data_IF_803179748049
#
_entry.id   IF_803179748049
#
_cell.length_a   1.000
_cell.length_b   1.000
_cell.length_c   1.000
_cell.angle_alpha   90.00
_cell.angle_beta   90.00
_cell.angle_gamma   90.00
#
_symmetry.space_group_name_H-M   'P 1'
#
loop_
_entity.id
_entity.type
_entity.pdbx_description
1 polymer ?
#
# COMPACT_ATOMS: atom_id res chain seq x y z
N UNK A 1 -4.15 -12.99 28.62
CA UNK A 1 -5.77 -12.21 27.87
C UNK A 1 -5.23 -11.31 27.16
N UNK A 2 -4.91 -11.15 25.71
CA UNK A 2 -5.11 -10.30 24.98
C UNK A 2 -6.11 -9.39 24.85
N UNK A 3 -5.84 -8.06 25.26
CA UNK A 3 -7.30 -7.80 25.43
C UNK A 3 -7.55 -6.63 23.92
N UNK A 4 -8.14 -7.29 23.27
CA UNK A 4 -8.38 -6.87 21.89
C UNK A 4 -8.81 -5.40 21.81
N UNK A 5 -7.97 -4.74 21.59
CA UNK A 5 -8.41 -3.13 21.09
C UNK A 5 -9.72 -2.75 20.27
N UNK A 6 -10.98 -2.89 20.74
CA UNK A 6 -12.14 -2.46 20.91
C UNK A 6 -12.07 -1.39 19.50
N UNK A 7 -11.62 -0.44 20.09
CA UNK A 7 -11.50 0.96 19.13
C UNK A 7 -11.14 0.36 17.78
N UNK A 8 -9.79 0.29 17.82
CA UNK A 8 -8.94 -0.08 16.19
C UNK A 8 -10.35 -1.04 15.71
N UNK A 9 -10.32 -2.04 16.35
CA UNK A 9 -11.35 -3.45 15.69
C UNK A 9 -12.18 -2.18 14.83
N UNK A 10 -13.26 -1.59 15.38
CA UNK A 10 -14.34 -1.07 15.33
C UNK A 10 -13.75 0.33 13.84
N UNK A 11 -12.97 0.82 13.85
CA UNK A 11 -12.22 1.39 12.97
C UNK A 11 -11.79 0.97 11.86
N UNK A 12 -11.58 -0.51 11.58
CA UNK A 12 -11.20 -1.06 10.52
C UNK A 12 -12.41 -1.64 10.08
N UNK A 13 -13.43 -1.64 10.64
CA UNK A 13 -14.76 -2.54 10.46
C UNK A 13 -14.98 -1.21 9.95
N UNK A 14 -15.38 0.33 9.85
CA UNK A 14 -16.01 1.31 9.62
C UNK A 14 -14.89 1.50 8.16
N UNK A 15 -14.19 1.70 7.99
CA UNK A 15 -12.88 1.41 6.84
C UNK A 15 -13.17 0.60 5.77
N UNK A 16 -13.52 -0.83 6.24
CA UNK A 16 -14.43 -1.66 5.07
C UNK A 16 -15.29 -0.81 4.69
N UNK A 17 -16.53 -0.47 5.51
CA UNK A 17 -17.59 -0.22 4.88
C UNK A 17 -17.50 0.64 3.91
N UNK A 18 -17.19 1.69 4.63
CA UNK A 18 -16.82 3.18 3.41
C UNK A 18 -16.13 2.66 2.03
N UNK A 19 -14.99 1.74 2.22
CA UNK A 19 -14.50 1.29 1.17
C UNK A 19 -15.77 0.45 0.13
N UNK A 20 -16.25 -0.48 0.99
CA UNK A 20 -17.22 -1.26 0.01
C UNK A 20 -18.33 -0.65 -0.61
N UNK A 21 -18.74 1.13 -0.24
CA UNK A 21 -19.87 1.71 -0.68
C UNK A 21 -19.27 1.96 -1.52
N UNK A 22 -17.88 2.52 -1.51
CA UNK A 22 -17.13 2.92 -2.91
C UNK A 22 -16.42 2.40 -4.01
N UNK A 23 -16.98 1.01 -3.96
CA UNK A 23 -16.38 -0.37 -4.55
C UNK A 23 -16.26 0.06 -5.97
N UNK A 24 -17.52 0.56 -6.66
CA UNK A 24 -17.70 1.14 -8.36
C UNK A 24 -16.12 1.78 -8.48
N UNK A 25 -15.91 2.81 -7.75
CA UNK A 25 -14.92 3.99 -8.14
C UNK A 25 -13.25 3.29 -7.67
N UNK A 26 -13.36 2.22 -6.51
CA UNK A 26 -11.92 1.62 -6.07
C UNK A 26 -11.57 0.26 -7.00
N UNK A 27 -12.32 -0.05 -7.26
CA UNK A 27 -12.11 -1.62 -7.96
C UNK A 27 -11.88 -2.89 -6.79
N UNK A 28 -12.14 -3.37 -7.20
CA UNK A 28 -12.15 -5.15 -6.33
C UNK A 28 -10.64 -5.48 -5.45
N UNK A 29 -9.38 -4.80 -6.60
CA UNK A 29 -7.64 -5.51 -6.04
C UNK A 29 -8.15 -4.52 -5.15
N UNK A 30 -8.50 -2.95 -4.88
CA UNK A 30 -8.45 -1.99 -3.34
C UNK A 30 -8.67 -2.69 -2.45
N UNK A 31 -10.10 -2.98 -2.51
CA UNK A 31 -11.24 -3.87 -2.01
C UNK A 31 -10.07 -5.00 -0.87
N UNK A 32 -9.52 -5.66 -1.93
CA UNK A 32 -8.45 -7.24 -1.38
C UNK A 32 -7.38 -6.54 -0.41
N UNK A 33 -6.70 -5.76 -0.86
CA UNK A 33 -6.08 -5.59 -0.50
C UNK A 33 -6.35 -4.83 0.82
N UNK A 34 -7.06 -3.80 0.69
CA UNK A 34 -7.44 -3.48 2.42
C UNK A 34 -8.08 -4.55 3.45
N UNK A 35 -8.72 -5.43 3.02
CA UNK A 35 -9.10 -7.03 3.57
C UNK A 35 -8.09 -7.14 3.96
N UNK A 36 -6.83 -7.63 3.18
CA UNK A 36 -5.90 -8.57 3.65
C UNK A 36 -4.94 -7.70 4.41
N UNK A 37 -4.51 -6.00 4.41
CA UNK A 37 -4.37 -5.69 5.59
C UNK A 37 -4.97 -5.69 6.97
N UNK A 38 -5.89 -5.12 6.73
CA UNK A 38 -6.83 -5.53 8.15
C UNK A 38 -7.54 -6.94 8.78
N UNK A 39 -6.92 -7.81 7.90
CA UNK A 39 -6.97 -9.48 8.95
C UNK A 39 -5.45 -9.36 9.36
N UNK A 40 -4.70 -9.12 8.36
CA UNK A 40 -3.09 -9.27 9.19
C UNK A 40 -3.09 -8.19 10.77
N UNK A 41 -3.81 -6.92 10.36
CA UNK A 41 -3.53 -6.28 11.12
C UNK A 41 -4.21 -6.68 12.95
N UNK A 42 -5.65 -7.27 12.63
CA UNK A 42 -6.62 -7.84 13.14
C UNK A 42 -5.54 -9.25 13.94
N UNK A 43 -5.15 -10.02 13.22
CA UNK A 43 -3.94 -11.78 13.64
C UNK A 43 -3.14 -11.14 14.40
N UNK A 44 -2.35 -10.13 14.12
CA UNK A 44 -1.65 -10.19 14.83
C UNK A 44 -1.62 -9.17 16.26
N UNK A 45 -2.60 -9.08 16.79
CA UNK A 45 -3.44 -8.98 18.42
C UNK A 45 -3.79 -10.70 19.08
N UNK A 46 -3.79 -11.17 17.94
CA UNK A 46 -4.22 -12.63 18.40
C UNK A 46 -2.98 -13.49 18.68
N UNK A 47 -1.77 -12.77 18.45
CA UNK A 47 -0.20 -13.67 18.60
C UNK A 47 -0.51 -14.91 16.88
N UNK A 48 -1.47 -14.80 15.88
CA UNK A 48 -1.26 -15.51 15.09
C UNK A 48 -0.26 -14.95 14.03
N UNK A 49 0.89 -15.11 14.47
CA UNK A 49 2.49 -14.25 13.60
C UNK A 49 2.24 -14.88 11.93
N UNK A 50 2.18 -16.36 11.47
CA UNK A 50 1.64 -16.53 10.19
C UNK A 50 1.42 -16.11 9.37
N UNK A 51 -0.21 -15.93 9.80
CA UNK A 51 -1.58 -15.49 9.03
C UNK A 51 -1.04 -13.70 8.49
N UNK A 52 -0.65 -13.08 10.14
CA UNK A 52 -0.46 -11.88 10.19
C UNK A 52 0.26 -11.09 8.65
N UNK A 53 1.78 -11.96 9.20
CA UNK A 53 2.82 -11.31 7.91
C UNK A 53 2.53 -11.81 6.57
N UNK A 54 1.95 -12.99 6.05
CA UNK A 54 1.38 -13.51 4.84
C UNK A 54 0.54 -12.27 4.17
N UNK A 55 -0.89 -12.05 5.00
CA UNK A 55 -1.61 -11.17 4.68
C UNK A 55 -1.20 -9.66 4.29
N UNK A 56 0.38 -8.74 5.36
CA UNK A 56 0.95 -7.85 4.22
C UNK A 56 1.80 -8.14 3.62
N UNK A 57 2.59 -9.12 3.43
CA UNK A 57 3.20 -9.27 1.97
C UNK A 57 1.95 -9.38 0.81
N UNK A 58 0.52 -9.95 1.04
CA UNK A 58 -0.27 -9.69 -0.19
C UNK A 58 -1.13 -9.26 0.00
N UNK A 59 -0.83 -7.67 0.55
CA UNK A 59 -1.01 -6.51 0.72
C UNK A 59 -0.47 -5.54 -0.58
N UNK A 60 0.88 -5.58 -0.45
CA UNK A 60 1.26 -4.85 -1.70
C UNK A 60 1.26 -5.05 -3.12
N UNK A 61 1.01 -6.58 -3.57
CA UNK A 61 0.75 -7.02 -5.03
C UNK A 61 -0.63 -6.48 -5.86
N UNK A 62 -1.39 -6.27 -4.32
CA UNK A 62 -2.79 -6.30 -4.74
C UNK A 62 -2.65 -4.50 -4.54
N UNK A 63 -2.50 -3.86 -3.61
CA UNK A 63 -2.57 -2.19 -4.01
C UNK A 63 -1.75 -1.76 -4.99
N UNK A 64 -0.78 -2.19 -5.15
CA UNK A 64 -0.27 -1.88 -6.38
C UNK A 64 -1.09 -1.78 -7.85
N UNK A 65 -1.80 -3.09 -7.45
CA UNK A 65 -2.57 -3.31 -9.26
C UNK A 65 -3.41 -2.37 -8.84
N UNK A 66 -3.82 -1.97 -7.79
CA UNK A 66 -5.18 -1.12 -7.38
C UNK A 66 -5.03 0.57 -8.32
N UNK A 67 -3.67 0.91 -7.96
CA UNK A 67 -3.33 2.51 -8.42
C UNK A 67 -4.27 2.94 -9.28
N UNK A 68 -3.92 1.97 -10.73
CA UNK A 68 -4.32 2.67 -12.06
C UNK A 68 -5.65 2.89 -11.97
N UNK A 69 -6.51 1.81 -11.04
CA UNK A 69 -8.05 2.31 -11.34
C UNK A 69 -8.68 3.32 -10.06
N UNK A 70 -7.37 3.56 -9.21
CA UNK A 70 -7.42 4.31 -7.71
C UNK A 70 -7.31 5.88 -8.60
N UNK A 71 -6.64 5.86 -9.83
CA UNK A 71 -6.40 7.29 -10.59
C UNK A 71 -6.94 7.14 -11.68
N UNK A 72 -7.93 6.66 -12.06
CA UNK A 72 -8.66 6.11 -13.36
C UNK A 72 -7.65 6.36 -14.69
N UNK A 73 -6.62 5.45 -14.81
CA UNK A 73 -5.34 5.79 -15.54
C UNK A 73 -5.50 4.53 -16.38
N UNK A 74 -5.80 3.26 -15.84
CA UNK A 74 -6.53 2.34 -17.23
C UNK A 74 -7.24 1.93 -17.10
N UNK A 75 -7.95 1.29 -18.40
CA UNK A 75 -8.71 0.77 -18.44
C UNK A 75 -8.72 -1.21 -18.83
N UNK A 76 -7.52 -1.20 -18.07
CA UNK A 76 -6.81 -2.90 -18.40
C UNK A 76 -7.68 -3.92 -17.31
N UNK A 77 -8.04 -5.11 -17.99
CA UNK A 77 -8.40 -5.81 -16.79
C UNK A 77 -7.37 -5.99 -15.60
N UNK A 78 -8.68 -6.37 -14.40
CA UNK A 78 -8.04 -6.93 -12.93
C UNK A 78 -6.52 -7.74 -12.71
N UNK A 79 -6.62 -8.99 -13.90
CA UNK A 79 -5.64 -9.92 -13.69
C UNK A 79 -4.50 -9.26 -14.26
N UNK A 80 -4.10 -7.75 -15.11
CA UNK A 80 -3.15 -7.46 -15.69
C UNK A 80 -2.42 -6.60 -14.67
N UNK A 81 -3.84 -6.01 -14.10
CA UNK A 81 -3.32 -5.10 -12.95
C UNK A 81 -2.41 -5.83 -11.66
N UNK A 82 -2.80 -7.18 -11.73
CA UNK A 82 -2.73 -7.94 -10.50
C UNK A 82 -1.39 -8.37 -10.25
N UNK A 83 -0.74 -8.71 -11.55
CA UNK A 83 0.00 -9.81 -12.16
C UNK A 83 1.07 -8.17 -12.38
N UNK A 84 1.04 -7.04 -12.39
CA UNK A 84 1.54 -5.93 -12.77
C UNK A 84 2.37 -5.77 -11.65
N UNK A 85 1.08 -5.61 -10.40
CA UNK A 85 1.23 -5.33 -9.30
C UNK A 85 2.08 -6.27 -8.37
N UNK A 86 2.53 -7.35 -8.99
CA UNK A 86 2.88 -8.71 -8.40
C UNK A 86 4.62 -8.72 -8.95
N UNK A 87 4.87 -8.01 -10.27
CA UNK A 87 6.28 -7.77 -10.85
C UNK A 87 6.64 -6.51 -9.84
N UNK A 88 5.79 -5.17 -9.65
CA UNK A 88 6.40 -4.05 -8.78
C UNK A 88 6.94 -4.79 -7.48
N UNK A 89 5.75 -5.68 -6.57
CA UNK A 89 6.13 -6.03 -5.37
C UNK A 89 7.56 -7.25 -5.15
N UNK A 90 7.85 -7.79 -6.69
CA UNK A 90 8.71 -8.92 -6.30
C UNK A 90 10.17 -7.81 -7.22
N UNK A 91 10.18 -7.13 -7.40
CA UNK A 91 10.98 -6.20 -8.05
C UNK A 91 11.90 -5.47 -6.99
N UNK A 92 10.63 -4.72 -5.77
CA UNK A 92 10.89 -4.16 -4.70
C UNK A 92 11.77 -5.37 -3.49
N UNK A 93 11.08 -6.35 -3.36
CA UNK A 93 11.33 -7.51 -2.61
C UNK A 93 12.79 -7.88 -3.02
N UNK A 94 13.79 -7.70 -4.65
CA UNK A 94 15.01 -8.01 -4.92
C UNK A 94 15.75 -7.08 -4.48
N UNK A 95 15.32 -5.53 -4.80
CA UNK A 95 16.08 -4.41 -4.18
C UNK A 95 16.62 -4.89 -2.67
N UNK A 96 15.57 -4.70 -2.14
CA UNK A 96 15.49 -4.75 -0.27
C UNK A 96 16.87 -6.41 0.07
N UNK A 97 15.97 -7.30 -0.92
CA UNK A 97 17.09 -8.63 -0.78
C UNK A 97 18.72 -8.59 -1.02
N UNK A 98 18.98 -7.44 -2.40
CA UNK A 98 20.28 -6.85 -2.58
C UNK A 98 21.09 -6.41 -1.33
N UNK A 99 20.27 -5.08 -0.74
CA UNK A 99 20.76 -4.15 0.40
C UNK A 99 20.82 -5.31 1.76
N UNK A 100 19.80 -5.78 1.78
CA UNK A 100 19.78 -6.38 3.15
C UNK A 100 21.36 -7.98 3.50
N UNK A 101 21.46 -8.16 2.27
CA UNK A 101 22.77 -9.14 2.29
C UNK A 101 23.58 -8.33 2.30
N UNK A 102 23.89 -7.19 1.76
CA UNK A 102 25.28 -6.63 2.11
C UNK A 102 25.41 -5.79 3.78
N UNK A 103 24.82 -5.50 3.73
CA UNK A 103 25.23 -4.30 5.60
C UNK A 103 24.34 -4.76 6.95
N UNK A 104 23.30 -5.36 6.94
CA UNK A 104 22.41 -5.48 8.17
C UNK A 104 21.99 -6.48 9.05
N UNK A 105 21.80 -6.54 9.85
CA UNK A 105 21.53 -8.06 10.89
C UNK A 105 20.17 -7.47 11.03
N UNK A 106 18.96 -6.86 10.49
CA UNK A 106 18.04 -6.39 10.60
C UNK A 106 16.89 -7.37 9.91
N UNK A 107 15.56 -7.98 10.63
CA UNK A 107 14.95 -8.97 10.31
C UNK A 107 14.14 -8.21 8.69
N UNK A 108 14.54 -8.84 8.14
CA UNK A 108 14.07 -8.59 6.49
C UNK A 108 13.10 -7.90 6.50
N UNK A 109 11.86 -8.40 7.08
CA UNK A 109 10.48 -7.70 7.27
C UNK A 109 10.43 -5.78 7.64
N UNK A 110 11.36 -5.57 8.40
CA UNK A 110 11.85 -4.24 8.55
C UNK A 110 11.91 -3.35 7.64
N UNK A 111 12.86 -3.96 6.54
CA UNK A 111 13.51 -2.84 5.71
C UNK A 111 12.39 -3.21 4.49
N UNK A 112 11.79 -4.46 4.51
CA UNK A 112 10.80 -4.54 3.46
C UNK A 112 9.42 -3.58 3.43
N UNK A 113 9.00 -2.93 4.25
CA UNK A 113 7.70 -2.45 4.21
C UNK A 113 8.02 -1.06 3.63
N UNK A 114 8.95 -0.07 4.24
CA UNK A 114 9.26 0.99 4.00
C UNK A 114 9.95 1.03 2.93
N UNK A 115 10.50 0.14 1.95
CA UNK A 115 10.94 0.44 0.67
C UNK A 115 9.63 0.11 -0.51
N UNK A 116 8.83 -0.99 -0.17
CA UNK A 116 7.59 -0.83 -0.49
C UNK A 116 6.48 0.03 -0.53
N UNK A 117 7.01 0.56 0.52
CA UNK A 117 5.98 2.19 0.59
C UNK A 117 5.88 3.23 0.20
N UNK A 118 7.70 3.12 -0.10
CA UNK A 118 8.35 4.44 -0.79
C UNK A 118 7.89 4.56 -2.38
N UNK A 119 8.28 2.63 -2.62
CA UNK A 119 8.18 2.98 -4.09
C UNK A 119 6.56 2.78 -4.68
N UNK A 120 5.06 2.47 -3.63
CA UNK A 120 4.26 2.38 -3.66
C UNK A 120 3.60 4.26 -3.95
N UNK A 121 4.44 4.95 -2.76
CA UNK A 121 3.95 7.13 -3.15
C UNK A 121 5.03 7.25 -3.98
N UNK A 122 5.89 6.57 -4.76
CA UNK A 122 6.37 7.08 -6.22
C UNK A 122 5.79 6.80 -7.28
N UNK A 123 4.70 5.60 -7.34
CA UNK A 123 3.72 4.79 -8.61
C UNK A 123 2.26 5.83 -8.61
N UNK A 124 2.08 6.30 -7.01
CA UNK A 124 1.00 7.52 -6.76
C UNK A 124 1.46 8.42 -7.30
N UNK A 125 2.72 8.76 -7.14
CA UNK A 125 2.64 10.34 -7.66
C UNK A 125 3.08 10.44 -8.84
N UNK A 126 3.99 9.34 -9.73
CA UNK A 126 4.02 9.37 -10.95
C UNK A 126 2.57 9.54 -11.56
N UNK A 127 1.56 8.88 -10.76
CA UNK A 127 0.35 8.32 -11.72
C UNK A 127 -0.60 9.93 -11.44
N UNK A 128 -0.18 10.99 -10.83
CA UNK A 128 -0.70 11.88 -10.19
C UNK A 128 -0.42 12.66 -11.24
N UNK A 129 0.75 12.77 -11.58
CA UNK A 129 1.38 14.08 -12.56
C UNK A 129 0.99 13.85 -14.19
N UNK A 130 0.32 12.73 -14.53
CA UNK A 130 -0.09 12.48 -15.83
C UNK A 130 -1.30 12.69 -16.10
N UNK A 131 -2.26 13.11 -14.68
CA UNK A 131 -3.76 13.97 -14.92
C UNK A 131 -3.27 15.48 -13.92
N UNK A 132 -4.59 16.23 -14.79
CA UNK A 132 -5.12 17.61 -14.30
C UNK A 132 -5.34 17.02 -12.57
N UNK A 133 -4.18 17.68 -11.75
CA UNK A 133 -4.40 18.08 -10.31
C UNK A 133 -5.89 18.22 -9.55
N UNK A 134 -6.84 17.53 -9.06
CA UNK A 134 -8.06 17.52 -8.11
C UNK A 134 -8.00 17.37 -6.67
N UNK A 135 -9.21 17.48 -6.49
CA UNK A 135 -9.54 17.05 -4.74
C UNK A 135 -9.10 15.57 -4.68
N UNK A 136 -9.73 14.77 -5.43
CA UNK A 136 -9.44 12.92 -5.55
C UNK A 136 -8.24 13.16 -5.38
N UNK A 137 -7.25 13.07 -6.44
CA UNK A 137 -5.78 13.10 -6.20
C UNK A 137 -4.76 13.04 -5.25
N UNK A 138 -5.25 14.36 -4.63
CA UNK A 138 -4.43 14.98 -3.84
C UNK A 138 -4.89 14.50 -1.96
N UNK A 139 -6.06 13.93 -2.14
CA UNK A 139 -6.73 12.91 -1.24
C UNK A 139 -5.90 11.75 -1.37
N UNK A 140 -5.95 11.07 -2.74
CA UNK A 140 -5.22 9.92 -2.54
C UNK A 140 -3.81 9.51 -2.02
N UNK A 141 -3.02 10.95 -3.03
CA UNK A 141 -1.56 11.10 -2.51
C UNK A 141 -1.46 11.22 -1.23
N UNK A 142 -2.17 12.19 -0.17
CA UNK A 142 -2.04 12.37 1.05
C UNK A 142 -2.03 11.15 1.78
N UNK A 143 -3.19 10.36 1.44
CA UNK A 143 -3.54 8.92 1.96
C UNK A 143 -2.35 8.64 1.97
N UNK A 144 -1.41 7.87 0.91
CA UNK A 144 -0.42 7.26 0.80
C UNK A 144 0.90 7.59 1.87
N UNK A 145 1.09 8.94 1.48
CA UNK A 145 1.51 9.69 2.22
C UNK A 145 1.68 9.41 3.58
N UNK A 146 0.41 9.92 4.10
CA UNK A 146 0.20 9.22 5.30
C UNK A 146 0.84 8.09 6.16
N UNK A 147 -0.11 6.69 5.09
CA UNK A 147 0.34 5.23 5.48
C UNK A 147 2.08 5.21 5.15
N UNK A 148 2.53 5.63 4.21
CA UNK A 148 4.42 5.50 4.12
C UNK A 148 4.86 5.88 5.09
N UNK A 149 4.29 7.01 5.73
CA UNK A 149 4.75 8.00 6.74
C UNK A 149 4.83 7.19 8.28
N UNK A 150 3.51 6.55 8.46
CA UNK A 150 3.27 5.87 9.74
C UNK A 150 4.10 4.64 9.74
N UNK A 151 4.22 3.96 8.32
CA UNK A 151 5.51 2.64 8.57
C UNK A 151 7.04 3.18 8.88
N UNK A 152 7.55 4.48 7.80
CA UNK A 152 9.23 4.90 8.67
C UNK A 152 8.49 5.08 9.86
N UNK A 153 7.65 5.99 10.53
CA UNK A 153 7.77 6.11 12.51
C UNK A 153 8.01 4.93 12.67
N UNK A 154 6.57 3.55 12.38
CA UNK A 154 6.44 2.17 13.71
C UNK A 154 8.17 1.79 12.94
N UNK A 155 8.62 1.77 11.92
CA UNK A 155 9.99 1.30 12.28
C UNK A 155 11.71 2.04 13.04
N UNK A 156 11.15 2.76 13.02
CA UNK A 156 11.86 3.97 13.82
C UNK A 156 11.56 4.03 15.63
N UNK A 157 10.25 3.48 15.61
CA UNK A 157 10.12 3.09 16.93
C UNK A 157 10.36 1.48 17.42
N UNK A 158 10.56 0.92 16.84
CA UNK A 158 10.96 -0.40 16.80
C UNK A 158 12.59 -0.20 16.51
N UNK A 159 12.93 -0.04 15.79
CA UNK A 159 14.43 0.41 16.74
C UNK A 159 15.09 1.10 17.54
N UNK A 160 13.92 1.98 18.02
CA UNK A 160 14.34 2.71 19.18
C UNK A 160 13.93 1.78 20.70
N UNK A 161 13.61 0.66 20.72
CA UNK A 161 12.80 -0.08 21.78
C UNK A 161 11.40 0.61 22.06
N UNK A 162 11.07 1.28 21.34
CA UNK A 162 10.10 2.94 21.88
C UNK A 162 8.60 2.29 21.22
N UNK A 163 8.67 1.08 20.70
CA UNK A 163 7.17 1.17 20.31
C UNK A 163 6.14 0.46 21.01
N UNK A 164 5.20 0.99 21.26
CA UNK A 164 3.77 0.05 22.05
C UNK A 164 3.15 -0.11 21.02
N UNK A 165 2.12 -1.04 21.67
CA UNK A 165 1.20 -1.87 20.47
C UNK A 165 -0.27 -1.32 20.64
N UNK A 166 -0.34 0.12 21.70
CA UNK A 166 -1.41 0.40 21.60
C UNK A 166 -1.71 1.82 21.34
N UNK A 167 -0.53 2.48 20.49
CA UNK A 167 0.14 3.98 20.29
C UNK A 167 -1.17 4.35 19.33
N UNK A 168 -1.30 5.33 19.28
CA UNK A 168 -2.10 6.51 18.47
C UNK A 168 -1.71 6.27 16.94
N UNK A 169 -0.29 6.01 17.13
CA UNK A 169 0.61 5.79 15.19
C UNK A 169 -0.46 4.77 14.97
N UNK A 170 -0.80 3.56 15.78
CA UNK A 170 -1.74 2.86 15.28
C UNK A 170 -2.77 3.11 14.20
N UNK A 171 -3.31 4.01 14.69
CA UNK A 171 -4.07 5.00 13.40
C UNK A 171 -3.88 5.99 12.47
N UNK A 172 -2.42 5.63 12.25
CA UNK A 172 -2.29 6.63 11.19
C UNK A 172 -1.84 5.55 10.07
N UNK A 173 -1.93 4.18 9.95
CA UNK A 173 -2.49 3.68 8.42
C UNK A 173 -3.89 3.43 8.28
N UNK A 174 -4.83 3.65 9.33
CA UNK A 174 -6.40 3.62 9.25
C UNK A 174 -6.89 5.29 8.39
N UNK A 175 -6.09 6.40 9.07
CA UNK A 175 -6.27 7.33 8.63
C UNK A 175 -6.00 7.84 6.72
N UNK A 176 -4.76 7.32 6.24
CA UNK A 176 -4.16 6.56 5.49
C UNK A 176 -4.83 5.93 4.24
N UNK A 177 -5.98 4.77 4.57
CA UNK A 177 -6.79 4.31 4.17
C UNK A 177 -8.35 5.15 3.97
N UNK A 178 -8.21 5.93 5.04
CA UNK A 178 -9.42 6.43 4.98
C UNK A 178 -9.73 7.87 3.89
N UNK A 179 -8.27 8.40 3.75
CA UNK A 179 -8.40 9.55 2.79
C UNK A 179 -8.32 9.02 1.45
N UNK A 180 -7.56 7.80 1.57
CA UNK A 180 -7.58 7.06 0.23
C UNK A 180 -9.58 6.61 -0.23
N UNK A 181 -10.25 6.02 0.21
CA UNK A 181 -11.44 5.49 0.42
C UNK A 181 -12.72 6.95 -0.02
N UNK A 182 -11.90 7.62 1.36
CA UNK A 182 -12.86 9.04 0.76
C UNK A 182 -12.28 9.83 -0.65
N UNK A 183 -11.16 10.15 -0.65
CA UNK A 183 -10.91 10.29 -2.28
C UNK A 183 -11.88 9.61 -3.28
N UNK A 184 -12.20 8.58 -3.27
CA UNK A 184 -13.26 8.05 -4.09
C UNK A 184 -14.63 8.52 -4.34
N UNK A 185 -14.90 9.55 -3.39
CA UNK A 185 -16.34 9.54 -3.33
C UNK A 185 -16.47 10.84 -4.23
N UNK A 186 -15.34 12.05 -4.44
CA UNK A 186 -15.10 12.79 -5.51
C UNK A 186 -14.70 12.80 -7.04
N UNK A 187 -15.64 13.31 -7.78
CA UNK A 187 -15.29 13.37 -8.94
C UNK A 187 -13.63 13.41 -9.69
N UNK A 188 -13.38 13.05 -10.47
CA UNK A 188 -11.85 12.80 -11.22
C UNK A 188 -12.34 13.98 -12.23
N UNK A 189 -11.49 14.48 -12.91
CA UNK A 189 -11.54 15.39 -14.05
C UNK A 189 -11.40 14.56 -15.21
N UNK A 190 -12.48 14.13 -16.16
CA UNK A 190 -12.12 13.93 -17.10
C UNK A 190 -11.36 14.07 -17.77
N UNK A 191 -9.76 13.73 -17.85
CA UNK A 191 -8.88 13.87 -18.73
C UNK A 191 -9.29 13.28 -20.38
N UNK A 192 -8.83 14.37 -21.56
CA UNK A 192 -8.75 13.30 -22.87
C UNK A 192 -7.85 12.12 -23.05
N UNK A 193 -8.05 11.61 -23.49
CA UNK A 193 -7.57 10.10 -23.46
C UNK A 193 -6.04 10.12 -23.82
N UNK A 194 -5.44 10.15 -23.04
CA UNK A 194 -3.76 9.75 -22.55
C UNK A 194 -3.43 8.49 -23.33
N UNK A 195 -2.37 8.16 -24.06
CA UNK A 195 -1.85 6.20 -24.22
C UNK A 195 -1.70 6.29 -22.67
N UNK A 196 -2.14 4.69 -22.60
CA UNK A 196 -2.50 4.07 -21.73
C UNK A 196 -1.00 3.88 -20.93
N UNK A 197 -0.85 3.99 -19.87
CA UNK A 197 0.32 4.16 -19.08
C UNK A 197 0.49 1.92 -18.62
N UNK A 198 1.10 1.50 -19.21
CA UNK A 198 1.12 0.25 -18.91
C UNK A 198 1.88 0.23 -17.45
N UNK A 199 1.59 -0.02 -16.53
CA UNK A 199 2.01 -0.52 -14.88
C UNK A 199 3.39 -1.55 -15.21
N UNK A 200 2.77 -2.18 -16.21
CA UNK A 200 4.13 -3.25 -16.76
C UNK A 200 5.71 -2.50 -17.25
N UNK A 201 5.39 -1.91 -18.01
CA UNK A 201 6.78 -1.12 -18.22
C UNK A 201 7.56 -0.01 -16.83
N UNK A 202 6.39 0.20 -15.88
CA UNK A 202 6.89 0.34 -14.71
C UNK A 202 7.33 -0.91 -14.17
N UNK A 203 6.61 -1.62 -13.60
CA UNK A 203 7.19 -2.72 -13.30
C UNK A 203 8.38 -3.79 -13.35
N UNK A 204 8.71 -3.66 -15.25
CA UNK A 204 9.70 -4.07 -15.89
C UNK A 204 11.01 -3.34 -15.26
N UNK A 205 10.53 -1.97 -15.33
CA UNK A 205 11.75 -0.82 -15.18
C UNK A 205 12.36 -1.20 -13.68
N UNK A 206 11.47 -1.45 -12.55
CA UNK A 206 11.61 -1.72 -11.31
C UNK A 206 12.36 -2.49 -11.03
N UNK A 207 12.09 -3.86 -11.75
CA UNK A 207 12.73 -5.42 -11.50
C UNK A 207 14.17 -5.34 -12.44
N UNK A 208 13.92 -4.49 -13.69
CA UNK A 208 15.11 -4.70 -14.23
C UNK A 208 16.67 -3.33 -13.38
N UNK A 209 15.97 -2.75 -12.44
CA UNK A 209 16.93 -1.79 -11.81
C UNK A 209 17.59 -2.68 -10.49
N UNK A 210 16.63 -3.61 -10.02
CA UNK A 210 16.78 -4.14 -8.74
C UNK A 210 17.74 -5.54 -9.48
N UNK A 211 17.90 -6.24 -10.21
CA UNK A 211 18.76 -7.11 -11.37
C UNK A 211 20.05 -6.04 -11.61
N UNK A 212 20.21 -5.41 -11.70
CA UNK A 212 21.43 -4.37 -11.79
C UNK A 212 22.05 -4.13 -10.51
N UNK A 213 21.00 -4.20 -9.69
CA UNK A 213 21.86 -3.70 -8.01
C UNK A 213 22.21 -4.82 -7.12
N UNK A 214 21.62 -5.98 -7.78
CA UNK A 214 21.72 -7.22 -6.79
C UNK A 214 23.07 -7.75 -7.60
N UNK A 215 23.54 -8.20 -9.07
CA UNK A 215 24.59 -8.09 -9.24
C UNK A 215 25.96 -7.43 -9.40
#
# INVERSE_FOLDING_TARGET
MVSMDLPYTLACAALMLISYFAKHRNGLLYLFALASWITSAISSQFLITIWGSLGYILFYPLIFGAIPKLFEISQETQMVRLLDGSVITLGSSTVISAIALRQLPTDFMHIFYPICDLTLLIAAFISVTRRPICLRSLLIIFGFAVFSATDFLFLWQITANKYQNNSLMNYGWILGFLLISVGQYFRGIKSEEFPPFSTFYFGLSVLASALMLSG
#
